data_IF_792787093430
#
_entry.id   IF_792787093430
#
_cell.length_a   1.000
_cell.length_b   1.000
_cell.length_c   1.000
_cell.angle_alpha   90.00
_cell.angle_beta   90.00
_cell.angle_gamma   90.00
#
_symmetry.space_group_name_H-M   'P 1'
#
loop_
_entity.id
_entity.type
_entity.pdbx_description
1 polymer ?
#
# COMPACT_ATOMS: atom_id res chain seq x y z
N UNK A 1 14.20 -3.13 3.79
CA UNK A 1 13.02 -2.70 3.32
C UNK A 1 13.63 -2.09 1.96
N UNK A 2 13.28 -1.86 0.87
CA UNK A 2 13.86 -1.24 -0.27
C UNK A 2 13.40 0.21 -0.14
N UNK A 3 13.82 0.92 -1.15
CA UNK A 3 14.16 2.60 -1.39
C UNK A 3 14.13 2.89 -2.91
N UNK A 4 14.31 4.32 -3.27
CA UNK A 4 14.12 4.90 -4.80
C UNK A 4 15.14 4.34 -5.14
N UNK A 5 16.18 3.84 -4.89
CA UNK A 5 17.38 3.33 -5.68
C UNK A 5 16.97 2.37 -6.29
N UNK A 6 16.37 0.92 -5.32
CA UNK A 6 15.87 -0.30 -5.74
C UNK A 6 14.84 0.16 -6.47
N UNK A 7 14.20 0.87 -6.61
CA UNK A 7 12.70 1.35 -7.53
C UNK A 7 13.60 1.51 -8.86
N UNK A 8 14.44 2.61 -9.11
CA UNK A 8 14.99 3.34 -10.33
C UNK A 8 16.33 2.10 -11.02
N UNK A 9 16.46 0.89 -10.48
CA UNK A 9 17.07 -0.25 -10.85
C UNK A 9 15.92 -1.13 -11.88
N UNK A 10 14.87 -0.73 -12.02
CA UNK A 10 13.52 -2.06 -12.62
C UNK A 10 13.68 -1.06 -13.89
N UNK A 11 13.95 -1.56 -14.94
CA UNK A 11 13.35 -1.01 -16.12
C UNK A 11 12.10 -0.82 -16.21
N UNK A 12 11.88 0.91 -17.02
CA UNK A 12 10.31 0.86 -17.19
C UNK A 12 9.28 0.49 -18.11
N UNK A 13 10.20 -0.64 -18.85
CA UNK A 13 9.32 -1.58 -19.96
C UNK A 13 9.13 -3.20 -19.08
N UNK A 14 9.76 -3.10 -17.81
CA UNK A 14 9.12 -4.55 -16.71
C UNK A 14 8.43 -3.79 -16.00
N UNK A 15 8.23 -2.44 -15.40
CA UNK A 15 6.67 -2.20 -15.18
C UNK A 15 5.67 -2.43 -15.26
N UNK A 16 5.31 -2.53 -16.68
CA UNK A 16 4.28 -3.08 -17.35
C UNK A 16 3.88 -4.79 -16.98
N UNK A 17 5.29 -5.27 -17.03
CA UNK A 17 5.36 -6.76 -16.88
C UNK A 17 5.16 -7.05 -15.32
N UNK A 18 5.81 -6.51 -14.44
CA UNK A 18 6.44 -6.36 -12.98
C UNK A 18 4.55 -6.75 -12.41
N UNK A 19 4.55 -8.24 -11.89
CA UNK A 19 3.31 -8.58 -11.13
C UNK A 19 2.42 -9.11 -11.67
N UNK A 20 2.84 -9.00 -13.04
CA UNK A 20 1.78 -10.07 -14.24
C UNK A 20 2.35 -11.61 -14.06
N UNK A 21 3.70 -11.97 -13.37
CA UNK A 21 4.25 -13.42 -13.16
C UNK A 21 3.09 -13.78 -12.15
N UNK A 22 3.60 -14.80 -11.65
CA UNK A 22 3.16 -15.49 -10.22
C UNK A 22 2.91 -14.73 -9.35
N UNK A 23 1.79 -14.76 -8.05
CA UNK A 23 1.32 -13.97 -7.40
C UNK A 23 2.47 -14.16 -6.59
N UNK A 24 2.33 -12.90 -5.89
CA UNK A 24 3.11 -12.59 -4.48
C UNK A 24 3.17 -13.82 -3.67
N UNK A 25 3.83 -14.70 -2.90
CA UNK A 25 3.45 -15.76 -2.22
C UNK A 25 2.86 -15.60 -0.65
N UNK A 26 1.67 -15.98 -0.65
CA UNK A 26 1.03 -15.90 0.79
C UNK A 26 0.18 -14.17 0.87
N UNK A 27 0.15 -13.88 -0.30
CA UNK A 27 -0.42 -12.27 -0.80
C UNK A 27 -2.02 -12.71 -0.22
N UNK A 28 -2.44 -11.60 0.34
CA UNK A 28 -3.91 -11.77 0.82
C UNK A 28 -4.24 -10.02 1.05
N UNK A 29 -5.54 -9.92 0.71
CA UNK A 29 -5.94 -8.34 1.14
C UNK A 29 -7.73 -8.60 1.63
N UNK A 30 -8.18 -7.09 2.36
CA UNK A 30 -9.60 -6.94 2.48
C UNK A 30 -9.49 -5.75 1.71
N UNK A 31 -10.82 -5.80 1.36
CA UNK A 31 -10.76 -4.11 0.63
C UNK A 31 -12.67 -3.88 1.36
N UNK A 32 -12.38 -2.50 2.14
CA UNK A 32 -13.56 -1.86 2.56
C UNK A 32 -14.06 -0.67 1.75
N UNK A 33 -14.78 -1.28 0.73
CA UNK A 33 -15.78 -0.10 -0.14
C UNK A 33 -16.28 0.82 0.49
N UNK A 34 -17.09 2.02 -1.05
CA UNK A 34 -17.22 2.88 -0.14
C UNK A 34 -18.60 3.01 0.84
N UNK A 35 -19.38 1.61 1.11
CA UNK A 35 -20.64 1.61 1.79
C UNK A 35 -20.24 0.93 2.69
N UNK A 36 -18.70 0.48 3.16
CA UNK A 36 -18.02 0.21 4.50
C UNK A 36 -17.71 1.68 5.49
N UNK A 37 -18.24 2.84 5.02
CA UNK A 37 -17.99 4.17 5.80
C UNK A 37 -19.33 4.73 6.07
N UNK A 38 -19.08 5.34 7.43
CA UNK A 38 -20.15 6.04 7.66
C UNK A 38 -21.26 7.28 7.36
N UNK A 39 -19.61 7.85 6.63
CA UNK A 39 -20.99 9.46 5.70
C UNK A 39 -20.69 8.55 4.23
N UNK A 40 -22.49 8.99 3.71
CA UNK A 40 -22.74 8.01 2.51
C UNK A 40 -21.96 9.08 1.06
N UNK A 41 -21.56 10.14 1.45
CA UNK A 41 -20.67 11.15 0.54
C UNK A 41 -19.54 10.65 0.20
N UNK A 42 -18.79 9.58 1.17
CA UNK A 42 -17.23 9.56 1.16
C UNK A 42 -17.08 8.46 -0.05
N UNK A 43 -17.19 9.09 -1.32
CA UNK A 43 -16.32 8.48 -2.51
C UNK A 43 -14.95 7.07 -2.10
N UNK A 44 -14.77 7.22 -0.93
CA UNK A 44 -13.50 6.68 -0.31
C UNK A 44 -13.32 4.73 -0.27
N UNK A 45 -12.02 4.66 -0.40
CA UNK A 45 -11.92 2.93 -0.17
C UNK A 45 -10.53 2.73 0.12
N UNK A 46 -11.04 1.79 1.42
CA UNK A 46 -9.97 1.28 1.68
C UNK A 46 -9.37 0.12 1.22
N UNK A 47 -8.20 -0.40 1.44
CA UNK A 47 -7.67 -1.47 0.62
C UNK A 47 -6.47 -1.66 1.77
N UNK A 48 -6.49 -3.31 2.33
CA UNK A 48 -5.42 -3.77 3.63
C UNK A 48 -4.63 -4.70 2.90
N UNK A 49 -3.36 -4.93 2.18
CA UNK A 49 -2.78 -6.48 1.41
C UNK A 49 -1.77 -6.40 2.56
N UNK A 50 -1.70 -7.62 3.07
CA UNK A 50 -0.51 -8.68 3.11
C UNK A 50 0.25 -9.75 2.90
N UNK A 51 1.30 -10.09 3.36
CA UNK A 51 1.80 -11.37 3.13
C UNK A 51 3.02 -11.87 4.02
N UNK A 52 3.76 -12.74 3.88
CA UNK A 52 4.74 -12.98 4.81
C UNK A 52 5.82 -12.47 4.59
N UNK A 53 6.81 -12.27 4.96
CA UNK A 53 8.01 -11.65 4.72
C UNK A 53 9.41 -12.76 4.73
N UNK A 54 9.55 -13.05 3.55
CA UNK A 54 10.71 -14.47 3.16
C UNK A 54 11.84 -13.37 3.86
N UNK A 55 13.11 -14.21 4.35
CA UNK A 55 14.30 -13.18 5.22
C UNK A 55 15.12 -13.20 4.03
N UNK A 56 14.12 -12.80 2.44
CA UNK A 56 15.41 -11.89 1.51
C UNK A 56 14.64 -11.19 0.78
N UNK A 57 13.83 -10.65 1.25
CA UNK A 57 12.61 -9.60 0.12
C UNK A 57 12.92 -8.42 0.99
N UNK A 58 13.02 -6.99 0.12
CA UNK A 58 13.04 -6.17 0.76
C UNK A 58 11.44 -5.16 0.63
N UNK A 59 10.42 -6.04 0.34
CA UNK A 59 9.16 -5.47 0.21
C UNK A 59 8.57 -4.82 -1.41
N UNK A 60 9.92 -4.49 -2.72
CA UNK A 60 9.44 -3.62 -3.08
C UNK A 60 8.62 -4.62 -4.42
N UNK A 61 8.66 -5.89 -4.40
CA UNK A 61 8.23 -6.49 -5.25
C UNK A 61 6.58 -6.63 -4.88
N UNK A 62 6.51 -7.29 -3.51
CA UNK A 62 4.93 -7.01 -2.60
C UNK A 62 4.18 -5.72 -2.68
N UNK A 63 5.00 -4.44 -2.59
CA UNK A 63 4.59 -3.12 -3.01
C UNK A 63 4.45 -3.07 -4.51
N UNK A 64 4.27 -3.22 -5.61
CA UNK A 64 4.58 -3.56 -6.48
C UNK A 64 3.14 -4.17 -7.10
N UNK A 65 3.35 -5.33 -6.44
CA UNK A 65 2.11 -6.23 -6.90
C UNK A 65 0.77 -6.05 -6.11
N UNK A 66 1.02 -5.03 -4.75
CA UNK A 66 -0.20 -4.31 -3.87
C UNK A 66 -0.84 -3.99 -4.54
N UNK A 67 -0.04 -2.35 -5.43
CA UNK A 67 -0.56 -1.63 -6.24
C UNK A 67 -1.42 -1.55 -7.55
N UNK A 68 -0.59 -2.87 -8.05
CA UNK A 68 -0.97 -3.18 -9.20
C UNK A 68 -2.86 -4.13 -8.97
N UNK A 69 -2.66 -4.32 -7.68
CA UNK A 69 -4.16 -4.95 -7.43
C UNK A 69 -5.54 -3.65 -7.53
N UNK A 70 -5.24 -2.23 -7.65
CA UNK A 70 -6.11 -1.62 -8.14
C UNK A 70 -6.65 -1.53 -9.66
N UNK A 71 -7.63 -1.45 -9.45
CA UNK A 71 -8.23 -1.66 -10.78
C UNK A 71 -7.71 -1.21 -12.31
N UNK A 72 -6.56 -1.63 -12.34
CA UNK A 72 -5.64 -0.63 -13.43
C UNK A 72 -5.96 -1.52 -15.25
N UNK A 73 -7.18 -2.17 -14.88
CA UNK A 73 -7.76 -2.69 -16.09
C UNK A 73 -8.35 -1.77 -17.18
N UNK A 74 -7.64 -1.52 -18.19
CA UNK A 74 -7.67 -0.27 -19.46
C UNK A 74 -7.28 0.60 -18.80
N UNK A 75 -6.01 0.99 -17.95
CA UNK A 75 -5.66 1.80 -17.69
C UNK A 75 -4.02 1.61 -16.55
N UNK A 76 -3.70 0.16 -17.71
CA UNK A 76 -2.32 -0.29 -17.31
C UNK A 76 -1.10 0.43 -17.64
N UNK A 77 -1.57 1.51 -19.11
CA UNK A 77 -0.66 1.96 -19.49
C UNK A 77 -0.07 3.58 -18.94
N UNK A 78 -0.88 3.85 -17.77
CA UNK A 78 -0.68 4.97 -17.05
C UNK A 78 -0.23 4.08 -15.03
N UNK A 79 0.08 2.86 -15.27
CA UNK A 79 0.69 2.22 -13.92
C UNK A 79 1.97 2.98 -13.75
N UNK A 80 2.77 2.36 -14.70
CA UNK A 80 4.12 2.86 -14.60
C UNK A 80 4.74 4.12 -14.24
N UNK A 81 3.53 4.96 -14.87
CA UNK A 81 3.81 6.77 -14.83
C UNK A 81 3.68 6.73 -12.96
N UNK A 82 2.29 6.38 -12.98
CA UNK A 82 1.59 6.21 -11.27
C UNK A 82 3.15 6.31 -10.52
N UNK A 83 3.41 4.65 -10.57
CA UNK A 83 4.39 4.41 -9.34
C UNK A 83 6.06 5.11 -9.26
N UNK A 84 6.29 5.76 -10.46
CA UNK A 84 7.66 6.45 -10.86
C UNK A 84 7.05 7.36 -10.11
N UNK A 85 6.26 8.36 -9.84
CA UNK A 85 5.63 9.55 -8.88
C UNK A 85 5.73 9.17 -7.86
N UNK A 86 5.37 8.29 -7.21
CA UNK A 86 5.97 7.88 -5.55
C UNK A 86 6.78 8.78 -5.04
N UNK A 87 6.92 8.77 -3.60
CA UNK A 87 7.62 9.78 -3.03
C UNK A 87 9.32 8.87 -1.94
N UNK A 88 8.81 7.57 -1.31
CA UNK A 88 9.45 7.04 -0.71
C UNK A 88 9.89 7.54 0.36
N UNK A 89 8.74 8.16 1.29
CA UNK A 89 9.64 8.75 2.31
C UNK A 89 9.67 7.92 3.50
N UNK A 90 10.79 7.68 4.58
CA UNK A 90 10.69 6.80 5.67
C UNK A 90 9.71 7.31 6.58
N UNK A 91 8.86 6.61 7.15
CA UNK A 91 8.10 7.33 8.17
C UNK A 91 8.34 5.75 9.18
N UNK A 92 8.20 6.51 10.63
CA UNK A 92 8.48 5.64 11.79
C UNK A 92 6.86 5.19 12.15
N UNK A 93 7.03 3.65 12.68
CA UNK A 93 5.66 2.91 13.11
C UNK A 93 4.62 3.83 13.56
N UNK A 94 4.85 4.70 14.54
CA UNK A 94 4.24 5.27 15.02
C UNK A 94 3.30 6.51 14.19
N UNK A 95 3.67 6.85 12.93
CA UNK A 95 3.22 7.80 11.81
C UNK A 95 3.01 6.76 11.19
N UNK A 96 2.83 5.35 10.77
CA UNK A 96 2.22 4.80 9.68
C UNK A 96 0.87 4.49 10.69
N UNK A 97 0.92 3.84 11.82
CA UNK A 97 -0.23 3.86 12.56
C UNK A 97 -1.25 4.70 12.60
N UNK A 98 -0.56 6.02 12.94
CA UNK A 98 -1.49 7.45 12.90
C UNK A 98 -2.23 7.27 11.93
N UNK A 99 -1.36 7.29 10.40
CA UNK A 99 -2.01 7.62 9.27
C UNK A 99 -3.13 6.68 8.74
N UNK A 100 -3.05 5.51 9.51
CA UNK A 100 -3.95 4.17 8.97
C UNK A 100 -4.67 4.65 9.89
N UNK A 101 -4.75 4.64 11.30
CA UNK A 101 -6.26 5.24 12.20
C UNK A 101 -6.79 6.74 11.49
N UNK A 102 -6.04 7.25 11.12
CA UNK A 102 -6.63 9.00 10.44
C UNK A 102 -7.57 8.30 9.56
N UNK A 103 -7.21 7.48 8.61
CA UNK A 103 -8.10 7.26 7.50
C UNK A 103 -8.94 6.30 7.74
N UNK A 104 -9.32 5.26 8.72
CA UNK A 104 -9.78 4.24 9.21
C UNK A 104 -10.99 4.63 9.80
N UNK A 105 -10.72 6.18 10.46
CA UNK A 105 -11.68 6.76 11.46
C UNK A 105 -13.53 6.51 11.52
N UNK A 106 -13.42 6.69 9.92
CA UNK A 106 -15.12 6.45 9.61
C UNK A 106 -15.57 5.46 9.36
N UNK A 107 -14.83 4.13 9.05
CA UNK A 107 -15.50 2.83 8.81
C UNK A 107 -16.50 2.31 9.62
N UNK A 108 -17.69 1.79 9.43
CA UNK A 108 -18.88 1.45 10.43
C UNK A 108 -18.47 0.21 11.11
N UNK A 109 -17.40 -0.61 10.71
CA UNK A 109 -16.23 -1.35 11.27
C UNK A 109 -15.30 -1.11 11.76
N UNK A 110 -14.84 -0.93 12.70
CA UNK A 110 -13.72 -0.49 13.03
C UNK A 110 -12.41 -1.80 12.59
N UNK A 111 -11.31 -0.96 12.02
CA UNK A 111 -9.97 -2.04 11.86
C UNK A 111 -9.94 -2.14 13.13
N UNK A 112 -9.23 -3.67 13.49
CA UNK A 112 -8.49 -3.70 14.45
C UNK A 112 -6.94 -3.15 14.23
N UNK A 113 -6.67 -1.91 15.37
CA UNK A 113 -5.36 -1.25 15.66
C UNK A 113 -4.40 -1.51 16.71
N UNK A 114 -3.29 -1.67 16.47
CA UNK A 114 -2.16 -1.50 14.87
C UNK A 114 -2.58 -2.48 14.24
N UNK A 115 -2.51 -2.88 12.85
CA UNK A 115 -3.18 -3.26 11.87
C UNK A 115 -1.49 -4.60 12.11
N UNK A 116 -0.56 -4.65 12.68
CA UNK A 116 0.35 -5.21 13.22
C UNK A 116 0.56 -5.32 14.84
N UNK A 117 0.91 -5.75 15.69
CA UNK A 117 1.25 -6.33 17.16
C UNK A 117 2.79 -5.61 17.16
N UNK A 118 2.93 -4.37 18.44
CA UNK A 118 4.12 -3.46 17.85
C UNK A 118 5.46 -3.91 18.51
N UNK A 119 5.91 -5.47 17.53
CA UNK A 119 7.05 -6.02 17.65
C UNK A 119 7.65 -6.42 16.06
N UNK A 120 8.94 -6.79 16.16
CA UNK A 120 9.61 -6.73 14.85
C UNK A 120 9.74 -5.82 13.92
N UNK A 121 9.08 -4.40 13.94
CA UNK A 121 9.34 -3.23 13.10
C UNK A 121 10.54 -2.96 12.36
N UNK A 122 10.63 -2.98 11.25
CA UNK A 122 11.79 -2.93 10.17
C UNK A 122 11.98 -1.49 9.78
N UNK A 123 10.94 -1.29 9.10
CA UNK A 123 10.78 0.29 8.29
C UNK A 123 9.32 0.28 8.17
N UNK A 124 9.21 1.60 7.62
CA UNK A 124 7.73 1.75 6.76
C UNK A 124 7.84 3.44 5.83
N UNK A 125 7.70 3.35 5.05
CA UNK A 125 7.67 4.43 3.96
C UNK A 125 6.06 4.43 3.14
N UNK A 126 6.25 6.28 3.44
CA UNK A 126 4.62 6.59 2.78
C UNK A 126 5.01 7.37 1.25
N UNK A 127 4.06 6.35 0.49
CA UNK A 127 4.42 6.56 -0.81
C UNK A 127 3.81 7.49 -2.03
N UNK A 128 2.31 7.87 -1.30
CA UNK A 128 1.40 8.96 -1.61
C UNK A 128 0.55 9.64 -0.30
N UNK A 129 0.36 10.64 -0.28
CA UNK A 129 -0.40 11.41 1.02
C UNK A 129 -1.59 12.51 0.40
N UNK A 130 -2.43 12.54 0.90
CA UNK A 130 -3.33 13.51 1.29
C UNK A 130 -2.47 15.09 0.29
N UNK A 131 -1.59 15.26 0.79
CA UNK A 131 -1.05 16.39 0.63
C UNK A 131 -0.50 16.83 -0.75
N UNK A 132 -0.58 15.30 -1.67
CA UNK A 132 -0.17 15.27 -3.00
C UNK A 132 -1.18 14.81 -4.32
N UNK A 133 -2.01 13.80 -3.67
CA UNK A 133 -3.25 13.59 -3.99
C UNK A 133 -4.08 13.07 -3.53
N UNK A 134 -5.46 12.48 -4.06
CA UNK A 134 -6.52 12.10 -3.04
C UNK A 134 -6.32 10.79 -3.10
N UNK A 135 -5.09 9.97 -2.95
CA UNK A 135 -4.90 9.13 -2.41
C UNK A 135 -3.61 8.85 -0.95
N UNK A 136 -3.77 7.77 0.25
CA UNK A 136 -2.80 7.50 0.97
C UNK A 136 -2.61 6.21 0.70
N UNK A 137 -1.00 5.46 0.27
CA UNK A 137 -0.38 4.26 0.10
C UNK A 137 0.88 4.44 0.97
N UNK A 138 0.36 3.35 1.70
CA UNK A 138 1.52 3.38 3.19
C UNK A 138 2.11 2.12 2.68
N UNK A 139 3.38 1.49 2.76
CA UNK A 139 3.65 0.12 3.43
C UNK A 139 5.42 0.43 4.50
N UNK A 140 4.50 -0.75 5.07
CA UNK A 140 5.20 -1.01 6.29
C UNK A 140 5.98 -2.54 6.50
N UNK A 141 7.38 -3.19 6.63
CA UNK A 141 7.53 -4.07 6.98
C UNK A 141 8.16 -4.34 8.52
N UNK A 142 7.53 -6.19 8.95
CA UNK A 142 7.44 -6.31 9.92
C UNK A 142 8.79 -7.77 9.40
N UNK A 143 9.36 -8.44 10.20
CA UNK A 143 10.31 -9.20 10.63
C UNK A 143 9.57 -10.84 9.56
N UNK A 144 8.13 -10.72 10.31
CA UNK A 144 7.33 -11.53 9.63
C UNK A 144 6.49 -11.37 8.57
N UNK A 145 5.81 -10.50 8.68
CA UNK A 145 4.89 -9.81 7.56
C UNK A 145 5.12 -8.40 6.42
N UNK A 146 4.67 -7.99 5.50
CA UNK A 146 4.26 -6.97 5.04
C UNK A 146 2.94 -6.41 4.72
N UNK A 147 2.87 -5.01 4.70
CA UNK A 147 1.59 -4.64 4.97
C UNK A 147 1.72 -3.41 4.42
N UNK A 148 0.69 -3.45 2.93
CA UNK A 148 0.52 -2.31 2.21
C UNK A 148 -0.94 -1.68 2.77
N UNK A 149 -1.32 -0.57 2.96
CA UNK A 149 -2.26 0.33 3.48
C UNK A 149 -2.67 1.08 2.37
N UNK A 150 -3.91 0.98 1.54
CA UNK A 150 -3.88 2.15 0.62
C UNK A 150 -5.83 2.37 1.13
N UNK A 151 -5.48 4.19 0.37
CA UNK A 151 -6.59 4.43 1.03
C UNK A 151 -6.75 5.33 -0.51
N UNK A 152 -7.88 5.55 -0.34
CA UNK A 152 -8.61 6.83 -2.08
C UNK A 152 -9.69 7.46 -1.97
N UNK A 153 -9.66 8.36 -2.45
CA UNK A 153 -11.03 9.09 -2.30
C UNK A 153 -11.45 9.36 -4.24
N UNK A 154 -12.36 9.53 -4.23
CA UNK A 154 -12.84 10.72 -5.44
C UNK A 154 -13.72 11.88 -5.06
N UNK A 155 -13.57 12.37 -4.15
CA UNK A 155 -14.54 13.66 -3.42
C UNK A 155 -13.52 14.52 -3.56
#
# INVERSE_FOLDING_TARGET
MFDKNDFDQIPREQLFHYGSGRPYPGIYYVTYPQDAFRTPDGEACIRVTRAPNPQNDNGLRFWLYAERQHDWCRRQEYFAGYVSDARFENISEAEFNQWVADQANELVAPLKLPLHEPTGFVGALMMYSMKTEFIVSLVAEYEDEFIHFYWDTTA
#
